data_IF_882910998345
#
_entry.id   IF_882910998345
#
_cell.length_a   1.000
_cell.length_b   1.000
_cell.length_c   1.000
_cell.angle_alpha   90.00
_cell.angle_beta   90.00
_cell.angle_gamma   90.00
#
_symmetry.space_group_name_H-M   'P 1'
#
loop_
_entity.id
_entity.type
_entity.pdbx_description
1 polymer ?
#
# COMPACT_ATOMS: atom_id res chain seq x y z
N UNK A 1 -37.20 31.98 -29.76
CA UNK A 1 -36.46 30.74 -29.43
C UNK A 1 -35.42 30.75 -28.68
N UNK A 2 -35.57 30.21 -27.18
CA UNK A 2 -34.22 29.51 -26.89
C UNK A 2 -34.49 29.05 -25.74
N UNK A 3 -33.64 27.81 -26.09
CA UNK A 3 -33.37 26.60 -25.59
C UNK A 3 -32.00 26.52 -24.80
N UNK A 4 -32.08 26.40 -23.20
CA UNK A 4 -31.47 26.59 -22.57
C UNK A 4 -30.84 25.47 -22.75
N UNK A 5 -28.80 25.03 -22.92
CA UNK A 5 -28.33 23.97 -23.01
C UNK A 5 -28.22 24.00 -20.92
N UNK A 6 -28.88 22.84 -21.07
CA UNK A 6 -29.22 22.27 -19.36
C UNK A 6 -27.63 21.15 -19.47
N UNK A 7 -26.37 21.55 -19.00
CA UNK A 7 -25.14 21.35 -18.44
C UNK A 7 -25.22 20.61 -17.43
N UNK A 8 -25.42 19.32 -17.28
CA UNK A 8 -25.53 18.27 -16.13
C UNK A 8 -24.06 18.10 -15.96
N UNK A 9 -23.44 18.52 -15.56
CA UNK A 9 -22.00 18.59 -15.48
C UNK A 9 -22.27 17.11 -14.15
N UNK A 10 -22.39 15.81 -14.74
CA UNK A 10 -22.80 14.84 -13.52
C UNK A 10 -21.18 14.39 -13.15
N UNK A 11 -21.14 14.99 -12.06
CA UNK A 11 -19.95 14.77 -10.88
C UNK A 11 -20.00 13.14 -11.16
N UNK A 12 -18.95 12.15 -12.00
CA UNK A 12 -18.61 11.00 -11.63
C UNK A 12 -17.46 11.15 -11.12
N UNK A 13 -17.83 11.19 -9.66
CA UNK A 13 -16.88 10.84 -8.36
C UNK A 13 -16.17 9.34 -8.38
N UNK A 14 -15.47 9.60 -9.50
CA UNK A 14 -14.79 8.08 -9.83
C UNK A 14 -14.04 8.07 -8.52
N UNK A 15 -14.34 6.60 -7.81
CA UNK A 15 -13.65 6.50 -6.35
C UNK A 15 -12.35 5.99 -7.06
N UNK A 16 -11.41 7.13 -6.59
CA UNK A 16 -9.67 6.75 -7.02
C UNK A 16 -9.74 5.79 -6.31
N UNK A 17 -8.64 4.65 -6.18
CA UNK A 17 -8.45 4.08 -5.35
C UNK A 17 -7.46 4.66 -4.05
N UNK A 18 -7.59 5.22 -2.89
CA UNK A 18 -6.73 6.04 -2.09
C UNK A 18 -5.50 4.86 -1.77
N UNK A 19 -5.26 4.07 -2.12
CA UNK A 19 -3.85 3.37 -2.23
C UNK A 19 -3.92 2.06 -2.99
N UNK A 20 -2.32 1.59 -3.32
CA UNK A 20 -1.81 1.22 -4.19
C UNK A 20 -0.79 0.39 -3.71
N UNK A 21 -0.67 -1.31 -4.61
CA UNK A 21 0.45 -1.65 -4.19
C UNK A 21 0.74 -2.11 -5.70
N UNK A 22 2.33 -2.70 -5.71
CA UNK A 22 2.98 -3.27 -7.22
C UNK A 22 2.18 -4.78 -7.18
N UNK A 23 2.21 -5.11 -8.27
CA UNK A 23 1.77 -6.31 -8.88
C UNK A 23 2.99 -6.57 -10.35
N UNK A 24 4.12 -6.79 -9.74
CA UNK A 24 5.12 -6.68 -10.80
C UNK A 24 5.34 -5.35 -11.45
N UNK A 25 5.66 -4.95 -12.19
CA UNK A 25 5.75 -3.56 -13.15
C UNK A 25 4.52 -2.53 -12.89
N UNK A 26 3.66 -3.48 -12.71
CA UNK A 26 1.76 -2.86 -12.60
C UNK A 26 1.32 -2.02 -11.39
N UNK A 27 0.90 -1.12 -10.81
CA UNK A 27 0.35 -0.37 -9.75
C UNK A 27 -1.18 -1.36 -10.14
N UNK A 28 -1.52 -1.76 -8.77
CA UNK A 28 -2.99 -2.20 -8.56
C UNK A 28 -3.80 -1.28 -7.46
N UNK A 29 -4.48 -0.45 -7.80
CA UNK A 29 -5.74 0.51 -6.85
C UNK A 29 -5.97 -0.62 -5.92
N UNK A 30 -6.53 -0.31 -4.67
CA UNK A 30 -7.19 -0.74 -3.82
C UNK A 30 -8.40 0.32 -3.11
N UNK A 31 -9.62 -0.59 -3.27
CA UNK A 31 -10.57 0.73 -2.50
C UNK A 31 -10.87 -0.06 -1.73
N UNK A 32 -10.78 1.23 -0.37
CA UNK A 32 -11.12 1.18 0.92
C UNK A 32 -10.54 -0.10 1.97
N UNK A 33 -10.81 -0.20 3.40
CA UNK A 33 -10.65 -1.68 4.07
C UNK A 33 -12.24 -2.04 3.83
N UNK A 34 -12.15 -3.27 3.32
CA UNK A 34 -13.53 -3.59 3.48
C UNK A 34 -14.17 -4.34 5.18
N UNK A 35 -13.22 -4.84 5.54
CA UNK A 35 -13.61 -4.89 6.99
C UNK A 35 -12.56 -5.69 7.83
N UNK A 36 -12.53 -5.81 9.07
CA UNK A 36 -11.76 -6.04 10.31
C UNK A 36 -10.67 -6.75 9.96
N UNK A 37 -9.53 -6.22 11.38
CA UNK A 37 -8.40 -6.70 11.33
C UNK A 37 -8.23 -7.96 11.76
N UNK A 38 -7.98 -8.79 10.87
CA UNK A 38 -8.40 -10.30 11.29
C UNK A 38 -6.79 -10.97 11.85
N UNK A 39 -6.59 -11.39 13.18
CA UNK A 39 -5.33 -11.96 13.49
C UNK A 39 -4.97 -12.94 12.80
N UNK A 40 -3.79 -12.98 12.16
CA UNK A 40 -3.16 -14.06 11.10
C UNK A 40 -3.01 -15.03 12.33
N UNK A 41 -2.90 -16.15 11.81
CA UNK A 41 -2.22 -17.61 12.86
C UNK A 41 -0.64 -17.00 13.45
N UNK A 42 0.04 -16.14 12.97
CA UNK A 42 1.05 -15.78 13.18
C UNK A 42 1.05 -14.39 14.63
N UNK A 43 -0.15 -13.96 14.89
CA UNK A 43 -0.75 -12.74 16.02
C UNK A 43 -0.47 -11.73 15.06
N UNK A 44 -0.33 -11.68 13.69
CA UNK A 44 -0.14 -10.25 12.98
C UNK A 44 -1.73 -9.49 12.88
N UNK A 45 -1.88 -8.50 12.64
CA UNK A 45 -3.30 -7.50 12.27
C UNK A 45 -2.90 -7.41 10.67
N UNK A 46 -4.22 -8.40 10.29
CA UNK A 46 -4.17 -7.68 8.53
C UNK A 46 -5.19 -7.49 8.33
N UNK A 47 -5.28 -6.04 7.65
CA UNK A 47 -6.04 -4.94 6.94
C UNK A 47 -6.24 -5.60 5.36
N UNK A 48 -7.75 -5.84 5.09
CA UNK A 48 -8.59 -6.55 4.17
C UNK A 48 -8.76 -5.43 3.04
N UNK A 49 -8.32 -5.11 1.70
CA UNK A 49 -9.22 -4.36 0.61
C UNK A 49 -9.97 -5.17 -0.26
N UNK A 50 -10.58 -4.55 -1.42
CA UNK A 50 -10.96 -5.21 -2.22
C UNK A 50 -10.68 -4.50 -3.89
N UNK A 51 -10.05 -5.61 -4.50
CA UNK A 51 -9.39 -5.00 -5.93
C UNK A 51 -11.00 -4.70 -7.02
N UNK A 52 -10.28 -4.11 -8.12
CA UNK A 52 -12.11 -3.38 -9.20
C UNK A 52 -12.56 -5.09 -9.70
N UNK A 53 -11.43 -6.34 -9.57
CA UNK A 53 -12.03 -7.18 -10.06
C UNK A 53 -13.02 -8.33 -8.65
N UNK A 54 -13.33 -7.49 -7.72
CA UNK A 54 -14.00 -7.77 -6.70
C UNK A 54 -13.03 -9.17 -5.82
N UNK A 55 -12.14 -9.61 -6.22
CA UNK A 55 -11.47 -10.03 -5.55
C UNK A 55 -10.39 -9.37 -3.96
N UNK A 56 -10.20 -10.15 -2.92
CA UNK A 56 -9.94 -9.49 -1.54
C UNK A 56 -7.85 -9.60 -1.67
N UNK A 57 -7.87 -8.29 -1.13
CA UNK A 57 -6.13 -8.83 -0.96
C UNK A 57 -5.95 -8.19 1.01
N UNK A 58 -5.07 -9.33 1.40
CA UNK A 58 -5.02 -9.09 2.78
C UNK A 58 -3.24 -8.27 2.98
N UNK A 59 -2.86 -7.08 3.83
CA UNK A 59 -2.20 -6.25 4.02
C UNK A 59 -1.47 -6.32 5.68
N UNK A 60 -0.68 -6.87 5.26
CA UNK A 60 0.27 -6.82 6.86
C UNK A 60 0.92 -5.39 7.37
N UNK A 61 1.36 -5.49 8.90
CA UNK A 61 2.37 -4.13 8.89
C UNK A 61 3.24 -4.39 8.77
N UNK A 62 3.89 -4.83 7.27
CA UNK A 62 5.68 -5.12 6.83
C UNK A 62 5.34 -4.28 5.81
N UNK A 63 6.24 -4.02 5.32
CA UNK A 63 7.23 -3.38 4.18
C UNK A 63 8.32 -3.70 3.36
N UNK A 64 8.54 -3.94 2.69
CA UNK A 64 9.52 -4.01 1.65
C UNK A 64 10.34 -2.86 0.91
N UNK A 65 10.88 -2.70 0.93
CA UNK A 65 11.79 -1.23 0.38
C UNK A 65 12.68 -1.47 -0.14
N UNK A 66 13.09 -0.76 -1.18
CA UNK A 66 14.57 -0.88 -1.53
C UNK A 66 14.86 0.14 -1.89
N UNK A 67 15.90 0.91 -1.45
CA UNK A 67 16.60 2.25 -2.07
C UNK A 67 17.67 2.58 -2.66
N UNK A 68 17.91 3.36 -3.44
CA UNK A 68 19.49 3.83 -4.41
C UNK A 68 20.13 3.33 -3.56
N UNK A 69 20.10 3.97 -2.37
CA UNK A 69 21.50 3.95 -1.36
C UNK A 69 20.87 4.28 0.22
N UNK A 70 21.80 3.30 1.12
CA UNK A 70 21.05 3.58 1.98
C UNK A 70 21.61 4.95 2.87
N UNK A 71 21.65 5.95 2.92
CA UNK A 71 22.20 6.56 3.54
C UNK A 71 20.96 7.36 4.15
N UNK A 72 19.81 7.38 3.99
CA UNK A 72 18.47 8.12 4.12
C UNK A 72 17.62 6.69 4.98
N UNK A 73 17.93 5.70 5.38
CA UNK A 73 16.94 4.93 5.75
C UNK A 73 16.57 5.16 7.11
N UNK A 74 17.90 5.73 8.55
CA UNK A 74 17.74 6.60 9.73
C UNK A 74 16.30 7.20 9.85
N UNK A 75 16.43 8.05 9.00
CA UNK A 75 15.86 9.68 8.79
C UNK A 75 14.26 8.88 8.74
N UNK A 76 14.22 7.83 7.28
CA UNK A 76 12.82 6.89 6.88
C UNK A 76 11.85 6.10 8.30
N UNK A 77 12.75 5.32 9.53
CA UNK A 77 12.54 4.87 9.81
C UNK A 77 12.28 5.70 11.14
N UNK A 78 12.64 6.91 11.28
CA UNK A 78 12.16 7.79 11.98
C UNK A 78 10.89 8.88 11.89
N UNK A 79 10.87 9.04 10.29
CA UNK A 79 9.33 9.69 9.82
C UNK A 79 8.74 9.33 9.67
N UNK A 80 8.31 8.01 9.87
CA UNK A 80 7.35 7.23 9.43
C UNK A 80 7.07 5.73 10.92
N UNK A 81 7.96 5.62 12.24
CA UNK A 81 7.90 5.55 12.91
C UNK A 81 8.06 4.08 12.42
N UNK A 82 8.97 3.42 11.49
CA UNK A 82 9.36 1.73 11.68
C UNK A 82 10.27 1.46 11.98
N UNK A 83 10.31 0.55 12.29
CA UNK A 83 11.02 -0.75 13.24
C UNK A 83 11.93 -1.65 11.92
N UNK A 84 13.37 -1.48 11.92
CA UNK A 84 14.14 -2.53 10.72
C UNK A 84 14.06 -3.43 11.13
N UNK A 85 12.85 -4.85 10.45
CA UNK A 85 13.20 -6.00 10.70
C UNK A 85 14.49 -7.30 10.17
N UNK A 86 15.06 -6.74 9.39
CA UNK A 86 15.67 -6.80 8.17
C UNK A 86 16.48 -6.33 7.25
N UNK A 87 17.46 -6.42 7.33
CA UNK A 87 18.19 -5.96 5.91
C UNK A 87 18.87 -7.26 5.00
N UNK A 88 18.93 -7.04 3.82
CA UNK A 88 18.99 -8.03 2.92
C UNK A 88 20.28 -8.06 2.13
N UNK A 89 21.04 -9.01 2.31
CA UNK A 89 22.81 -9.25 1.76
C UNK A 89 22.40 -8.43 0.79
N UNK A 90 21.80 -8.61 -0.92
CA UNK A 90 21.62 -7.90 -1.65
C UNK A 90 20.99 -7.07 -1.65
N UNK A 91 22.33 -5.30 -2.14
CA UNK A 91 21.46 -4.68 -2.46
C UNK A 91 21.15 -4.00 -1.28
N UNK A 92 20.06 -2.63 -1.15
CA UNK A 92 19.87 -1.90 -0.07
C UNK A 92 18.03 -1.85 -0.03
N UNK A 93 17.91 -3.17 0.17
CA UNK A 93 16.66 -4.12 0.34
C UNK A 93 16.73 -4.01 1.79
N UNK A 94 15.26 -3.49 2.86
CA UNK A 94 14.78 -3.50 3.83
C UNK A 94 13.41 -4.05 3.98
N UNK A 95 13.50 -4.73 4.98
CA UNK A 95 12.24 -5.23 5.62
C UNK A 95 12.07 -4.73 6.92
N UNK A 96 11.12 -3.52 6.64
CA UNK A 96 10.22 -2.90 7.80
C UNK A 96 9.15 -3.35 8.30
N UNK A 97 8.66 -3.00 9.56
CA UNK A 97 7.98 -3.18 10.76
C UNK A 97 7.14 -1.73 11.31
N UNK A 98 5.61 -1.90 10.54
CA UNK A 98 5.05 -0.39 10.72
C UNK A 98 4.16 -0.86 12.37
N UNK A 99 3.72 -0.08 13.27
CA UNK A 99 2.51 0.32 14.33
C UNK A 99 1.40 -1.22 14.11
N UNK A 100 0.90 -0.87 13.18
CA UNK A 100 -0.46 -1.43 12.19
C UNK A 100 -0.49 -1.69 10.63
N UNK A 101 -1.00 -2.47 10.13
CA UNK A 101 -1.09 -2.77 8.70
C UNK A 101 -1.72 -1.72 7.63
N UNK A 102 -2.50 -0.91 8.09
CA UNK A 102 -2.80 0.73 7.73
C UNK A 102 -1.68 1.78 7.76
N UNK A 103 -0.69 1.59 8.89
CA UNK A 103 0.50 2.87 8.82
C UNK A 103 1.70 2.08 7.97
N UNK A 104 1.66 0.52 7.83
CA UNK A 104 2.63 0.06 6.97
C UNK A 104 1.92 0.50 5.18
N UNK A 105 0.39 0.48 5.15
CA UNK A 105 0.20 0.75 3.84
C UNK A 105 0.60 2.26 3.61
N UNK A 106 0.64 2.89 4.38
CA UNK A 106 0.22 4.57 4.46
C UNK A 106 2.11 4.54 4.06
N UNK A 107 2.84 4.20 5.11
CA UNK A 107 4.32 4.16 4.76
C UNK A 107 4.52 3.97 3.07
N UNK A 108 4.50 3.08 2.74
CA UNK A 108 4.91 1.97 1.52
C UNK A 108 4.59 3.28 0.79
N UNK A 109 3.12 3.89 0.42
CA UNK A 109 2.89 4.69 -0.62
C UNK A 109 3.66 5.74 -0.51
N UNK A 110 4.02 6.65 0.94
CA UNK A 110 5.01 7.78 0.90
C UNK A 110 6.11 7.19 0.19
N UNK A 111 6.44 6.21 1.23
CA UNK A 111 8.64 5.97 0.42
C UNK A 111 8.22 5.89 -0.84
N UNK A 112 7.39 5.29 -1.94
CA UNK A 112 7.02 5.49 -2.96
C UNK A 112 7.68 5.82 -4.04
N UNK A 113 7.30 7.33 -3.25
CA UNK A 113 6.94 8.71 -3.51
C UNK A 113 8.59 9.54 -3.55
N UNK A 114 9.69 8.90 -2.62
CA UNK A 114 10.51 9.44 -2.63
C UNK A 114 11.23 9.10 -3.56
N UNK A 115 12.48 10.33 -4.14
CA UNK A 115 13.24 10.01 -5.24
C UNK A 115 14.09 8.96 -4.82
N UNK A 116 14.79 8.62 -4.07
CA UNK A 116 16.10 7.86 -3.41
C UNK A 116 15.43 6.31 -3.16
N UNK A 117 14.02 6.32 -3.20
CA UNK A 117 13.30 4.75 -3.10
C UNK A 117 12.92 3.99 -4.53
N UNK A 118 14.13 2.89 -4.56
CA UNK A 118 13.45 1.81 -5.98
C UNK A 118 12.38 1.72 -5.92
N UNK A 119 11.66 1.18 -5.21
CA UNK A 119 10.33 0.62 -5.19
C UNK A 119 9.63 0.44 -3.35
N UNK A 120 8.77 0.76 -2.92
CA UNK A 120 8.61 0.37 -1.30
C UNK A 120 6.89 -0.23 -2.03
N UNK A 121 6.92 -2.05 -0.77
CA UNK A 121 6.17 -2.77 -1.27
C UNK A 121 5.19 -3.42 0.42
N UNK A 122 4.08 -2.96 0.63
CA UNK A 122 3.49 -3.29 1.75
C UNK A 122 3.24 -4.95 1.49
N UNK A 123 3.38 -5.89 2.47
CA UNK A 123 3.52 -7.07 2.73
C UNK A 123 2.24 -7.57 2.54
N UNK A 124 2.41 -8.56 1.77
CA UNK A 124 1.18 -9.44 0.91
C UNK A 124 0.73 -10.12 1.62
N UNK A 125 -0.42 -10.93 2.02
CA UNK A 125 -0.61 -11.91 2.77
C UNK A 125 -1.14 -13.06 2.32
N UNK A 126 -2.22 -12.57 1.24
CA UNK A 126 -2.95 -13.76 0.59
C UNK A 126 -3.76 -12.64 -0.64
N UNK A 127 -4.19 -13.20 -1.75
CA UNK A 127 -5.00 -13.60 -2.37
C UNK A 127 -6.00 -14.41 -2.80
N UNK A 128 -7.33 -13.88 -2.43
CA UNK A 128 -7.75 -14.96 -2.78
C UNK A 128 -8.73 -14.94 -4.06
N UNK A 129 -8.70 -15.44 -4.85
CA UNK A 129 -9.92 -15.63 -5.98
C UNK A 129 -11.21 -16.39 -5.45
N UNK A 130 -12.15 -15.68 -5.39
CA UNK A 130 -13.24 -16.40 -5.22
C UNK A 130 -13.69 -17.46 -6.17
N UNK A 131 -13.40 -18.33 -6.98
CA UNK A 131 -13.49 -19.21 -8.06
C UNK A 131 -15.38 -19.34 -7.63
#
# INVERSE_FOLDING_TARGET
MKKSAVLILGALSLFAGEYRYMNGDRPVELYGPVTTVKKHSLGEDILYFKKSDGSEIGISGRILVKFESSDNIRQYLEEYGLKLLKRYDIGDIYLLEAESAQKALEAANLLYGKPDVIFAQPDIVREWSLR
#
